data_IF_256737043824
#
_entry.id   IF_256737043824
#
_cell.length_a   1.000
_cell.length_b   1.000
_cell.length_c   1.000
_cell.angle_alpha   90.00
_cell.angle_beta   90.00
_cell.angle_gamma   90.00
#
_symmetry.space_group_name_H-M   'P 1'
#
loop_
_entity.id
_entity.type
_entity.pdbx_description
1 polymer ?
#
# COMPACT_ATOMS: atom_id res chain seq x y z
N UNK A 1 22.73 -3.02 -24.50
CA UNK A 1 22.01 -4.04 -25.27
C UNK A 1 20.59 -3.38 -24.77
N UNK A 2 19.55 -2.68 -25.37
CA UNK A 2 18.83 -2.28 -25.28
C UNK A 2 17.28 -3.25 -25.17
N UNK A 3 17.72 -3.76 -23.59
CA UNK A 3 16.57 -4.76 -23.29
C UNK A 3 15.01 -4.03 -23.13
N UNK A 4 13.94 -4.61 -24.07
CA UNK A 4 13.00 -4.49 -24.04
C UNK A 4 12.57 -4.11 -22.96
N UNK A 5 11.47 -3.17 -22.61
CA UNK A 5 10.93 -3.64 -21.15
C UNK A 5 9.74 -4.64 -21.17
N UNK A 6 9.98 -5.45 -20.33
CA UNK A 6 8.96 -6.42 -20.22
C UNK A 6 7.38 -5.79 -19.97
N UNK A 7 6.46 -5.49 -20.67
CA UNK A 7 5.17 -4.78 -19.75
C UNK A 7 4.92 -5.79 -18.84
N UNK A 8 5.11 -6.77 -18.01
CA UNK A 8 4.76 -7.05 -16.91
C UNK A 8 5.40 -6.56 -15.55
N UNK A 9 6.90 -6.12 -16.74
CA UNK A 9 8.00 -5.45 -15.35
C UNK A 9 7.65 -4.10 -14.84
N UNK A 10 6.53 -3.30 -15.89
CA UNK A 10 5.88 -2.20 -16.01
C UNK A 10 4.92 -1.96 -15.47
N UNK A 11 4.28 -3.03 -15.08
CA UNK A 11 2.94 -2.61 -14.46
C UNK A 11 3.01 -2.94 -13.27
N UNK A 12 4.24 -3.88 -12.40
CA UNK A 12 4.73 -4.46 -11.39
C UNK A 12 5.01 -3.30 -10.48
N UNK A 13 5.76 -2.47 -11.09
CA UNK A 13 6.56 -1.33 -11.07
C UNK A 13 5.74 0.24 -11.08
N UNK A 14 4.78 -0.05 -11.51
CA UNK A 14 3.85 0.62 -11.46
C UNK A 14 2.88 0.63 -10.27
N UNK A 15 2.43 -0.68 -9.20
CA UNK A 15 1.83 -1.07 -8.50
C UNK A 15 2.41 -0.76 -7.00
N UNK A 16 4.06 -0.78 -7.61
CA UNK A 16 5.25 -0.59 -6.34
C UNK A 16 4.75 0.80 -5.97
N UNK A 17 5.44 1.90 -7.11
CA UNK A 17 4.90 3.29 -6.98
C UNK A 17 3.55 3.49 -6.31
N UNK A 18 2.80 3.04 -6.71
CA UNK A 18 1.10 3.27 -6.00
C UNK A 18 1.32 3.15 -5.03
N UNK A 19 2.29 1.79 -4.13
CA UNK A 19 1.71 1.80 -2.67
C UNK A 19 2.89 2.56 -1.99
N UNK A 20 3.78 2.53 -2.65
CA UNK A 20 4.95 3.54 -1.90
C UNK A 20 4.18 5.14 -1.32
N UNK A 21 3.39 5.70 -2.33
CA UNK A 21 2.72 7.15 -2.63
C UNK A 21 1.64 7.11 -1.74
N UNK A 22 0.89 6.10 -1.38
CA UNK A 22 -0.22 5.88 -0.63
C UNK A 22 0.49 5.73 0.56
N UNK A 23 1.65 4.77 1.19
CA UNK A 23 1.79 4.23 2.36
C UNK A 23 2.59 6.03 2.64
N UNK A 24 3.39 6.62 1.80
CA UNK A 24 4.08 7.74 2.35
C UNK A 24 2.60 9.09 2.94
N UNK A 25 1.98 8.97 1.95
CA UNK A 25 0.75 10.03 2.15
C UNK A 25 -0.12 10.20 3.17
N UNK A 26 -0.30 8.33 3.76
CA UNK A 26 -1.10 7.86 4.89
C UNK A 26 -0.64 7.75 6.22
N UNK A 27 1.03 7.73 6.22
CA UNK A 27 2.07 6.82 7.01
C UNK A 27 1.74 7.01 8.83
N UNK A 28 0.51 7.99 9.21
CA UNK A 28 0.77 8.29 10.75
C UNK A 28 -1.10 8.06 10.75
N UNK A 29 -1.60 7.24 9.53
CA UNK A 29 -2.99 6.63 9.92
C UNK A 29 -2.78 5.01 9.98
N UNK A 30 -1.93 4.50 9.13
CA UNK A 30 -1.29 2.91 8.70
C UNK A 30 -0.34 2.70 10.38
N UNK A 31 0.21 4.01 10.96
CA UNK A 31 0.89 3.05 11.81
C UNK A 31 0.19 3.40 13.14
N UNK A 32 -0.33 4.50 13.36
CA UNK A 32 -1.54 4.29 14.57
C UNK A 32 -2.45 3.06 14.26
N UNK A 33 -2.62 2.49 13.39
CA UNK A 33 -3.24 1.40 12.81
C UNK A 33 -2.64 0.12 13.02
N UNK A 34 -0.87 0.18 13.02
CA UNK A 34 -0.63 -1.04 13.60
C UNK A 34 -0.33 -0.85 14.86
N UNK A 35 0.26 0.48 15.30
CA UNK A 35 0.37 0.32 16.87
C UNK A 35 -1.09 -0.17 17.89
N UNK A 36 -2.25 0.44 17.36
CA UNK A 36 -3.25 0.32 18.01
C UNK A 36 -4.78 -0.09 17.43
N UNK A 37 -5.19 -1.15 16.46
CA UNK A 37 -6.13 -1.40 15.30
C UNK A 37 -7.17 -0.76 16.08
N UNK A 38 -7.91 0.37 15.39
CA UNK A 38 -9.51 0.52 15.58
C UNK A 38 -9.94 1.97 14.67
N UNK A 39 -10.64 1.40 13.77
CA UNK A 39 -11.23 2.26 12.93
C UNK A 39 -11.45 3.56 13.40
N UNK A 40 -12.69 3.19 14.60
CA UNK A 40 -13.55 4.53 14.88
C UNK A 40 -12.27 5.53 16.28
N UNK A 41 -11.44 4.89 17.01
CA UNK A 41 -10.15 5.65 17.58
C UNK A 41 -9.70 6.48 16.71
N UNK A 42 -9.06 5.83 15.64
CA UNK A 42 -8.33 6.39 14.55
C UNK A 42 -8.71 7.75 13.84
N UNK A 43 -10.07 7.47 13.73
CA UNK A 43 -11.03 8.23 12.85
C UNK A 43 -11.03 9.49 13.54
N UNK A 44 -11.52 9.52 15.08
CA UNK A 44 -11.69 10.53 16.41
C UNK A 44 -10.12 11.26 16.93
N UNK A 45 -9.14 10.44 16.62
CA UNK A 45 -7.79 11.17 16.49
C UNK A 45 -7.36 11.60 15.65
N UNK A 46 -7.31 11.81 14.15
CA UNK A 46 -7.33 12.46 13.26
C UNK A 46 -8.02 13.44 12.80
N UNK A 47 -9.34 13.70 13.07
CA UNK A 47 -10.42 14.57 13.05
C UNK A 47 -10.83 13.94 11.42
N UNK A 48 -11.28 12.72 10.77
CA UNK A 48 -10.95 12.01 9.44
C UNK A 48 -12.24 11.38 9.89
N UNK A 49 -13.14 10.97 8.36
CA UNK A 49 -13.84 10.23 8.23
C UNK A 49 -13.85 8.83 8.53
N UNK A 50 -14.20 7.97 9.44
CA UNK A 50 -14.25 6.45 9.66
C UNK A 50 -14.04 5.60 8.14
N UNK A 51 -15.14 5.84 7.36
CA UNK A 51 -15.00 5.27 5.31
C UNK A 51 -13.66 5.79 5.13
N UNK A 52 -13.33 6.74 5.80
CA UNK A 52 -11.43 7.38 5.36
C UNK A 52 -10.89 6.57 5.71
N UNK A 53 -10.84 6.30 7.05
CA UNK A 53 -9.94 5.22 7.61
C UNK A 53 -9.64 3.79 7.00
N UNK A 54 -11.24 3.31 6.93
CA UNK A 54 -11.05 1.61 6.48
C UNK A 54 -10.66 1.94 5.07
N UNK A 55 -10.59 2.57 3.83
CA UNK A 55 -10.56 3.09 2.78
C UNK A 55 -8.70 2.98 2.25
N UNK A 56 -8.23 3.80 3.36
CA UNK A 56 -6.87 3.98 3.46
C UNK A 56 -6.31 2.92 4.02
N UNK A 57 -6.73 2.06 4.77
CA UNK A 57 -6.10 0.58 5.39
C UNK A 57 -6.51 -0.51 4.39
N UNK A 58 -7.67 -0.31 3.89
CA UNK A 58 -7.64 -1.58 3.00
C UNK A 58 -7.09 -1.46 1.43
N UNK A 59 -6.60 -0.07 1.24
CA UNK A 59 -5.81 0.02 0.33
C UNK A 59 -4.09 -0.24 0.30
N UNK A 60 -3.87 0.17 1.67
CA UNK A 60 -2.55 -0.49 2.15
C UNK A 60 -2.60 -1.63 2.26
N UNK A 61 -3.03 -2.76 3.10
CA UNK A 61 -3.10 -3.87 2.88
C UNK A 61 -3.40 -4.65 1.33
N UNK A 62 -3.71 -3.63 0.43
CA UNK A 62 -3.89 -4.63 -0.74
C UNK A 62 -2.34 -3.94 -1.38
N UNK A 63 -1.97 -3.15 -1.08
CA UNK A 63 -0.15 -3.11 -1.41
C UNK A 63 0.99 -3.51 -0.80
N UNK A 64 0.73 -3.73 0.15
CA UNK A 64 1.53 -4.84 0.73
C UNK A 64 0.91 -6.67 0.19
N UNK A 65 -0.01 -6.91 -0.40
CA UNK A 65 -0.23 -8.30 -0.82
C UNK A 65 0.43 -7.89 -2.13
N UNK A 66 -0.01 -7.10 -3.26
CA UNK A 66 0.90 -6.73 -4.25
C UNK A 66 2.31 -6.64 -4.09
N UNK A 67 3.19 -6.13 -3.03
CA UNK A 67 4.26 -6.35 -3.15
C UNK A 67 4.69 -7.64 -2.44
N UNK A 68 4.10 -8.40 -2.01
CA UNK A 68 4.60 -9.84 -1.62
C UNK A 68 4.84 -11.01 -2.98
N UNK A 69 3.69 -10.71 -3.48
CA UNK A 69 3.26 -11.23 -4.87
C UNK A 69 4.26 -10.85 -5.92
N UNK A 70 4.69 -9.61 -6.09
CA UNK A 70 5.04 -8.61 -7.02
C UNK A 70 6.83 -9.64 -6.80
N UNK A 71 7.49 -9.52 -5.76
CA UNK A 71 9.07 -9.98 -5.00
C UNK A 71 8.66 -11.39 -5.45
N UNK A 72 7.09 -12.41 -4.47
CA UNK A 72 8.03 -13.76 -4.85
C UNK A 72 7.97 -14.48 -6.74
N UNK A 73 6.97 -13.35 -7.12
CA UNK A 73 7.19 -14.08 -9.01
C UNK A 73 8.72 -13.49 -9.54
N UNK A 74 9.44 -12.08 -8.70
CA UNK A 74 10.63 -11.66 -9.57
C UNK A 74 11.51 -12.61 -8.26
N UNK A 75 11.40 -13.44 -7.34
CA UNK A 75 12.67 -14.80 -7.46
C UNK A 75 12.20 -15.75 -7.92
N UNK A 76 10.94 -16.48 -8.54
CA UNK A 76 10.94 -17.66 -9.24
C UNK A 76 11.40 -17.47 -10.40
N UNK A 77 11.57 -16.12 -11.17
CA UNK A 77 12.20 -15.92 -12.98
C UNK A 77 13.96 -15.76 -12.81
#
# INVERSE_FOLDING_TARGET
>A
MNKQANIMDLIHDFFLIKGHEHCNSNSYIIDSYKSEPGLFNISEKYEIDVVQVYEIMREYRLNELNRNVILKIKETM
#
